data_IF_049730879974
#
_entry.id   IF_049730879974
#
_cell.length_a   1.000
_cell.length_b   1.000
_cell.length_c   1.000
_cell.angle_alpha   90.00
_cell.angle_beta   90.00
_cell.angle_gamma   90.00
#
_symmetry.space_group_name_H-M   'P 1'
#
loop_
_entity.id
_entity.type
_entity.pdbx_description
1 polymer ?
#
# COMPACT_ATOMS: atom_id res chain seq x y z
N UNK A 1 9.20 2.20 -4.52
CA UNK A 1 7.97 2.98 -3.70
C UNK A 1 6.94 3.88 -4.99
N UNK A 2 5.64 3.56 -5.50
CA UNK A 2 4.78 3.84 -6.06
C UNK A 2 3.43 4.35 -5.34
N UNK A 3 2.76 5.59 -5.84
CA UNK A 3 1.98 5.69 -4.68
C UNK A 3 0.62 6.06 -5.98
N UNK A 4 0.58 5.47 -6.49
CA UNK A 4 -0.29 5.95 -8.00
C UNK A 4 -1.81 4.83 -7.33
N UNK A 5 -2.78 5.59 -7.62
CA UNK A 5 -4.00 5.02 -6.75
C UNK A 5 -4.46 5.79 -5.51
N UNK A 6 -3.29 6.36 -4.61
CA UNK A 6 -3.69 7.12 -3.47
C UNK A 6 -3.05 8.37 -3.50
N UNK A 7 -2.12 8.53 -4.25
CA UNK A 7 -1.64 10.54 -4.39
C UNK A 7 -2.19 10.68 -5.78
N UNK A 8 -2.52 10.37 -6.96
CA UNK A 8 -3.14 9.97 -8.27
C UNK A 8 -4.01 8.84 -8.11
N UNK A 9 -5.18 9.99 -8.59
CA UNK A 9 -6.12 8.23 -9.34
C UNK A 9 -5.63 7.92 -10.41
N UNK A 10 -5.96 6.28 -10.85
CA UNK A 10 -5.48 5.44 -11.81
C UNK A 10 -6.52 6.49 -12.86
N UNK A 11 -6.21 6.12 -14.18
CA UNK A 11 -6.73 6.81 -15.63
C UNK A 11 -7.72 5.93 -15.58
N UNK A 12 -8.81 5.87 -15.38
CA UNK A 12 -10.15 5.43 -15.38
C UNK A 12 -11.41 5.83 -16.23
N UNK A 13 -12.08 6.08 -16.64
CA UNK A 13 -13.05 6.07 -18.34
C UNK A 13 -12.04 6.04 -19.57
N UNK A 14 -11.11 5.53 -19.61
CA UNK A 14 -10.44 5.51 -20.76
C UNK A 14 -10.58 3.83 -21.55
N UNK A 15 -9.99 3.99 -22.67
CA UNK A 15 -10.50 2.78 -23.82
C UNK A 15 -9.07 2.59 -22.76
N UNK A 16 -8.72 0.92 -23.25
CA UNK A 16 -8.18 -0.28 -23.28
C UNK A 16 -6.65 0.23 -24.23
N UNK A 17 -5.86 0.37 -23.38
CA UNK A 17 -4.34 1.16 -24.12
C UNK A 17 -3.67 -0.39 -24.95
N UNK A 18 -2.62 -0.26 -25.71
CA UNK A 18 -2.04 -0.86 -26.54
C UNK A 18 -1.66 -2.00 -25.57
N UNK A 19 -0.81 -0.91 -24.09
CA UNK A 19 0.22 -2.09 -23.17
C UNK A 19 -1.03 -2.91 -22.54
N UNK A 20 -2.46 -2.23 -21.89
CA UNK A 20 -3.18 -2.92 -21.52
C UNK A 20 -3.37 -4.96 -22.36
N UNK A 21 -3.34 -4.09 -23.72
CA UNK A 21 -3.33 -5.56 -24.45
C UNK A 21 -2.29 -6.90 -24.13
N UNK A 22 -1.39 -6.34 -24.70
CA UNK A 22 -0.17 -6.63 -24.88
C UNK A 22 0.26 -7.59 -23.69
N UNK A 23 0.26 -6.84 -22.61
CA UNK A 23 0.68 -7.44 -21.02
C UNK A 23 -0.54 -7.95 -20.28
N UNK A 24 -1.82 -8.21 -21.14
CA UNK A 24 -2.68 -9.26 -20.60
C UNK A 24 -2.11 -10.60 -19.85
N UNK A 25 -3.15 -10.68 -18.61
CA UNK A 25 -3.28 -11.59 -18.01
C UNK A 25 -4.12 -12.12 -17.65
N UNK A 26 -4.42 -13.66 -18.46
CA UNK A 26 -5.48 -14.25 -18.59
C UNK A 26 -5.46 -15.49 -17.80
N UNK A 27 -7.01 -15.79 -17.35
CA UNK A 27 -7.17 -16.19 -15.57
C UNK A 27 -6.92 -18.25 -16.54
N UNK A 28 -7.50 -18.21 -17.56
CA UNK A 28 -7.09 -19.57 -18.09
C UNK A 28 -6.15 -19.70 -18.56
N UNK A 29 -5.18 -18.92 -18.31
CA UNK A 29 -3.45 -19.44 -19.21
C UNK A 29 -2.58 -19.22 -18.10
N UNK A 30 -2.17 -20.89 -18.24
CA UNK A 30 -1.01 -20.53 -17.05
C UNK A 30 0.48 -20.35 -17.93
N UNK A 31 0.99 -19.39 -17.07
CA UNK A 31 2.40 -19.37 -16.72
C UNK A 31 3.01 -20.38 -16.78
N UNK A 32 4.78 -20.62 -17.31
CA UNK A 32 5.03 -21.56 -16.76
C UNK A 32 6.52 -20.75 -15.54
N UNK A 33 5.73 -20.57 -14.35
CA UNK A 33 6.56 -19.82 -13.57
C UNK A 33 6.08 -20.59 -12.18
N UNK A 34 7.17 -20.39 -11.02
CA UNK A 34 7.08 -20.58 -9.76
C UNK A 34 5.83 -19.55 -8.77
N UNK A 35 4.49 -20.12 -8.27
CA UNK A 35 4.18 -19.09 -7.61
C UNK A 35 4.62 -17.67 -6.40
N UNK A 36 4.57 -16.66 -6.33
CA UNK A 36 5.71 -15.83 -5.31
C UNK A 36 3.91 -14.98 -4.33
N UNK A 37 4.04 -15.35 -3.38
CA UNK A 37 3.11 -14.53 -2.59
C UNK A 37 3.56 -12.82 -2.54
N UNK A 38 4.35 -12.52 -2.81
CA UNK A 38 5.26 -11.25 -2.31
C UNK A 38 4.64 -10.45 -0.91
N UNK A 39 4.83 -11.26 0.28
CA UNK A 39 4.31 -10.61 1.51
C UNK A 39 3.43 -10.02 0.87
N UNK A 40 2.19 -10.62 0.36
CA UNK A 40 0.74 -9.92 0.40
C UNK A 40 -0.66 -10.52 1.24
N UNK A 41 -0.49 -11.71 1.99
CA UNK A 41 -1.14 -12.45 2.18
C UNK A 41 -1.43 -11.96 4.12
N UNK A 42 -2.73 -12.22 4.07
CA UNK A 42 -3.05 -11.51 5.60
C UNK A 42 -3.84 -12.84 6.28
N UNK A 43 -4.49 -13.43 5.40
CA UNK A 43 -4.85 -14.84 5.44
C UNK A 43 -5.53 -15.73 4.39
N UNK A 44 -5.61 -17.21 4.44
CA UNK A 44 -5.86 -17.76 3.62
C UNK A 44 -6.28 -19.51 3.68
N UNK A 45 -7.41 -19.73 3.21
CA UNK A 45 -8.35 -20.97 3.56
C UNK A 45 -8.58 -21.45 2.11
N UNK A 46 -9.22 -22.46 2.19
CA UNK A 46 -10.23 -23.20 0.82
C UNK A 46 -11.28 -21.93 0.33
N UNK A 47 -12.01 -20.83 1.04
CA UNK A 47 -12.54 -20.14 0.44
C UNK A 47 -12.23 -18.82 -0.16
N UNK A 48 -11.72 -18.21 0.93
CA UNK A 48 -10.82 -17.10 0.26
C UNK A 48 -9.25 -17.02 0.73
N UNK A 49 -8.47 -15.90 -0.26
CA UNK A 49 -7.56 -15.11 0.41
C UNK A 49 -7.14 -13.93 0.31
N UNK A 50 -7.41 -13.63 1.52
CA UNK A 50 -6.85 -12.22 1.90
C UNK A 50 -5.87 -11.52 1.86
N UNK A 51 -5.50 -10.43 0.95
CA UNK A 51 -4.29 -9.83 0.43
C UNK A 51 -4.21 -8.08 0.63
N UNK A 52 -3.13 -7.75 1.17
CA UNK A 52 -3.16 -6.21 2.12
C UNK A 52 -2.61 -5.45 0.19
N UNK A 53 -3.25 -4.08 0.18
CA UNK A 53 -2.65 -3.66 -0.90
C UNK A 53 -1.44 -3.35 -1.58
N UNK A 54 -1.14 -2.60 -2.83
CA UNK A 54 0.24 -1.76 -2.83
C UNK A 54 0.51 -1.18 -2.50
N UNK A 55 0.06 -0.37 -1.12
CA UNK A 55 0.51 0.78 -0.43
C UNK A 55 0.83 -0.03 0.67
N UNK A 56 0.05 -0.56 1.20
CA UNK A 56 0.87 -1.48 2.56
C UNK A 56 2.34 -1.30 2.74
N UNK A 57 3.09 -2.15 1.86
CA UNK A 57 4.54 -2.08 2.15
C UNK A 57 5.42 -0.98 2.74
N UNK A 58 4.67 0.36 1.73
CA UNK A 58 5.39 1.99 2.13
C UNK A 58 4.17 2.76 3.05
N UNK A 59 3.49 1.97 3.92
CA UNK A 59 2.92 3.02 4.87
C UNK A 59 3.57 3.77 5.26
N UNK A 60 3.22 4.94 5.71
CA UNK A 60 4.31 5.39 6.93
C UNK A 60 4.83 6.57 5.88
N UNK A 61 5.23 6.24 4.75
CA UNK A 61 6.15 7.39 4.13
C UNK A 61 5.54 8.60 3.54
N UNK A 62 4.93 8.36 2.81
CA UNK A 62 3.92 9.83 3.07
C UNK A 62 3.76 10.76 4.02
N UNK A 63 2.95 10.25 4.77
CA UNK A 63 3.09 10.94 6.57
C UNK A 63 4.58 11.36 6.73
N UNK A 64 6.10 10.40 6.32
CA UNK A 64 6.92 10.99 7.15
C UNK A 64 7.21 12.14 6.15
N UNK A 65 7.44 12.36 4.77
CA UNK A 65 7.71 13.29 4.06
C UNK A 65 6.75 14.36 4.49
N UNK A 66 5.64 14.12 4.77
CA UNK A 66 4.51 15.89 5.72
C UNK A 66 5.27 16.08 6.80
N UNK A 67 5.31 14.92 7.76
CA UNK A 67 5.84 15.34 9.12
C UNK A 67 7.05 16.12 8.71
N UNK A 68 8.34 15.59 8.02
CA UNK A 68 9.21 16.67 7.62
C UNK A 68 8.72 18.40 7.20
N UNK A 69 7.87 18.24 6.63
CA UNK A 69 7.40 19.39 6.02
C UNK A 69 7.07 20.42 7.30
N UNK A 70 5.98 20.09 8.43
CA UNK A 70 5.91 19.83 9.23
C UNK A 70 7.01 20.61 10.37
N UNK A 71 8.03 19.45 10.33
CA UNK A 71 9.07 20.23 11.54
C UNK A 71 9.70 21.23 11.00
N UNK A 72 10.16 21.10 9.56
CA UNK A 72 10.66 22.44 8.90
C UNK A 72 9.81 23.56 8.88
N UNK A 73 8.42 23.45 8.60
CA UNK A 73 7.50 25.00 8.95
C UNK A 73 7.55 25.16 10.29
N UNK A 74 7.53 24.63 11.16
CA UNK A 74 7.30 24.68 12.68
C UNK A 74 8.29 25.49 13.36
N UNK A 75 9.51 24.36 13.05
CA UNK A 75 10.98 24.88 13.32
C UNK A 75 11.67 26.10 12.96
N UNK A 76 11.08 26.79 11.84
CA UNK A 76 11.17 27.99 10.98
C UNK A 76 10.74 29.00 11.99
N UNK A 77 9.34 28.90 11.97
CA UNK A 77 8.34 29.86 13.03
C UNK A 77 9.04 29.91 13.67
N UNK A 78 9.47 28.93 14.98
CA UNK A 78 10.24 29.43 16.48
C UNK A 78 11.40 29.83 16.67
N UNK A 79 12.19 29.54 15.43
CA UNK A 79 13.25 30.10 14.94
C UNK A 79 13.52 31.93 14.63
N UNK A 80 12.44 32.02 13.43
CA UNK A 80 12.30 33.21 13.42
C UNK A 80 11.54 34.34 15.09
N UNK A 81 10.64 33.55 15.63
CA UNK A 81 10.03 33.66 16.58
C UNK A 81 11.08 34.44 17.68
N UNK A 82 11.74 33.09 18.02
CA UNK A 82 13.29 33.93 19.04
C UNK A 82 13.92 34.46 18.78
N UNK A 83 14.09 34.98 17.30
CA UNK A 83 15.06 36.07 16.62
C UNK A 83 14.43 37.59 17.34
N UNK A 84 13.06 37.67 16.86
CA UNK A 84 12.19 38.59 17.13
C UNK A 84 12.01 38.79 18.72
N UNK A 85 11.89 38.02 19.40
CA UNK A 85 12.37 38.11 21.09
C UNK A 85 12.88 38.24 21.77
N UNK A 86 14.36 37.49 21.12
CA UNK A 86 15.55 37.90 21.65
C UNK A 86 16.68 38.56 21.51
N UNK A 87 16.31 39.27 20.08
CA UNK A 87 17.12 40.42 19.41
C UNK A 87 16.68 41.47 19.89
N UNK A 88 17.45 42.45 20.15
CA UNK A 88 16.77 44.44 19.69
C UNK A 88 16.99 44.48 18.50
N UNK A 89 15.69 43.49 18.03
CA UNK A 89 15.97 44.09 16.26
C UNK A 89 15.60 45.29 15.49
N UNK A 90 16.40 46.20 15.32
CA UNK A 90 15.21 47.51 14.66
C UNK A 90 14.45 47.25 13.91
N UNK A 91 13.87 48.35 13.91
CA UNK A 91 12.57 48.26 12.76
C UNK A 91 13.03 49.07 11.71
N UNK A 92 13.80 48.89 11.18
CA UNK A 92 14.19 49.90 9.51
C UNK A 92 15.06 48.73 8.94
N UNK A 93 14.55 49.43 7.33
CA UNK A 93 14.87 48.98 6.34
C UNK A 93 14.02 47.25 6.04
N UNK A 94 12.55 47.62 7.11
CA UNK A 94 11.77 46.05 6.21
C UNK A 94 11.82 44.67 6.87
N UNK A 95 12.97 44.71 7.80
CA UNK A 95 12.97 43.58 8.34
C UNK A 95 12.03 42.58 8.90
N UNK A 96 11.25 43.56 9.64
CA UNK A 96 10.44 43.24 10.41
C UNK A 96 9.13 42.55 9.39
N UNK A 97 8.70 43.18 7.84
CA UNK A 97 7.87 42.57 7.34
C UNK A 97 8.87 41.01 6.80
N UNK A 98 9.93 41.24 6.34
CA UNK A 98 10.57 40.07 6.11
C UNK A 98 10.28 38.89 6.94
N UNK A 99 10.69 39.19 8.10
CA UNK A 99 10.45 38.12 9.21
C UNK A 99 8.91 37.64 9.03
N UNK A 100 7.72 38.62 8.89
CA UNK A 100 6.86 38.00 9.03
C UNK A 100 6.24 37.33 7.98
N UNK A 101 6.60 37.80 6.71
CA UNK A 101 6.62 37.19 5.49
C UNK A 101 7.26 35.51 5.32
N UNK A 102 8.73 35.36 5.94
CA UNK A 102 9.28 34.55 6.41
C UNK A 102 8.77 33.26 7.27
N UNK A 103 8.22 33.81 8.22
CA UNK A 103 7.01 33.00 9.54
C UNK A 103 5.94 32.60 8.41
N UNK A 104 4.61 33.30 7.63
CA UNK A 104 3.67 32.94 6.86
C UNK A 104 3.88 32.03 5.54
N UNK A 105 5.66 32.05 5.20
CA UNK A 105 5.68 31.14 4.14
C UNK A 105 5.69 29.56 4.90
N UNK A 106 6.92 29.86 6.48
CA UNK A 106 7.02 28.63 7.14
C UNK A 106 5.56 27.73 7.55
N UNK A 107 4.56 28.60 7.85
CA UNK A 107 3.63 28.21 8.53
C UNK A 107 2.64 27.78 7.26
N UNK A 108 2.81 28.22 5.64
CA UNK A 108 2.28 27.37 4.70
C UNK A 108 3.08 26.31 4.07
N UNK A 109 4.23 25.89 4.52
CA UNK A 109 5.07 25.08 4.51
C UNK A 109 4.45 23.84 5.39
N UNK A 110 3.92 24.20 7.06
CA UNK A 110 3.92 23.36 7.96
C UNK A 110 2.68 23.09 7.50
N UNK A 111 1.54 23.54 6.83
CA UNK A 111 0.14 23.39 6.43
C UNK A 111 0.24 22.26 5.47
N UNK A 112 1.11 22.45 4.30
CA UNK A 112 0.99 21.42 2.95
C UNK A 112 1.69 20.54 3.54
N UNK A 113 2.86 20.41 4.87
CA UNK A 113 3.17 19.26 5.19
C UNK A 113 2.13 18.38 5.63
N UNK A 114 1.11 18.92 6.31
CA UNK A 114 -0.03 18.37 7.20
C UNK A 114 -0.66 18.06 6.28
N UNK A 115 -1.18 18.79 5.19
CA UNK A 115 -1.84 18.12 4.43
C UNK A 115 -1.78 16.59 3.60
N UNK A 116 -0.25 16.90 3.33
CA UNK A 116 0.28 15.30 2.67
C UNK A 116 0.25 14.57 3.88
N UNK A 117 0.85 14.14 5.46
CA UNK A 117 0.56 13.63 5.86
C UNK A 117 -0.91 12.92 6.64
N UNK A 118 -1.55 13.81 6.16
CA UNK A 118 -3.42 13.14 6.11
C UNK A 118 -3.63 12.07 5.33
N UNK A 119 -2.88 12.35 4.10
CA UNK A 119 -2.94 11.59 2.97
C UNK A 119 -3.20 9.52 3.40
N UNK A 120 -2.10 9.65 4.53
CA UNK A 120 -1.87 8.06 4.96
C UNK A 120 -2.64 8.37 6.61
N UNK A 121 -2.46 9.54 7.16
CA UNK A 121 -3.18 9.30 8.48
C UNK A 121 -4.81 9.82 8.91
N UNK A 122 -5.40 8.96 9.82
CA UNK A 122 -7.47 9.31 9.66
C UNK A 122 -7.96 8.81 8.73
N UNK A 123 -7.15 7.58 8.20
CA UNK A 123 -7.65 7.15 7.13
C UNK A 123 -8.00 5.26 8.03
N UNK A 124 -7.76 4.37 7.01
CA UNK A 124 -7.52 3.17 7.26
C UNK A 124 -6.17 2.68 7.47
N UNK A 125 -5.60 1.57 8.35
CA UNK A 125 -4.82 1.05 8.53
C UNK A 125 -3.99 0.09 7.34
N UNK A 126 -4.91 -0.87 6.67
CA UNK A 126 -5.00 -0.87 4.98
C UNK A 126 -5.90 -1.08 4.33
N UNK A 127 -5.80 -1.25 3.15
CA UNK A 127 -6.81 -2.22 2.15
C UNK A 127 -6.73 -2.81 1.40
N UNK A 128 -8.11 -3.91 2.12
CA UNK A 128 -8.09 -5.33 1.79
C UNK A 128 -8.60 -5.51 0.52
N UNK A 129 -7.95 -6.59 -0.26
CA UNK A 129 -8.32 -7.42 -1.07
C UNK A 129 -8.63 -9.19 -0.94
N UNK A 130 -9.93 -9.29 -1.33
CA UNK A 130 -10.55 -10.45 -0.74
C UNK A 130 -10.75 -11.12 -2.33
N UNK A 131 -9.99 -12.40 -2.06
CA UNK A 131 -10.51 -13.17 -3.45
C UNK A 131 -11.33 -14.58 -2.70
N UNK A 132 -12.68 -14.21 -3.40
CA UNK A 132 -13.89 -15.17 -2.68
C UNK A 132 -13.29 -16.27 -3.89
N UNK A 133 -12.87 -17.31 -3.84
CA UNK A 133 -12.72 -18.56 -4.57
C UNK A 133 -13.92 -19.21 -4.69
N UNK A 134 -15.04 -19.60 -3.62
CA UNK A 134 -16.46 -20.45 -3.71
C UNK A 134 -16.95 -20.09 -4.57
N UNK A 135 -17.45 -18.49 -4.57
CA UNK A 135 -18.43 -17.65 -5.76
C UNK A 135 -17.82 -16.90 -7.03
N UNK A 136 -16.43 -17.09 -6.83
CA UNK A 136 -15.34 -16.14 -7.88
C UNK A 136 -15.77 -14.75 -8.04
N UNK A 137 -15.39 -13.84 -6.80
CA UNK A 137 -15.12 -12.96 -6.36
C UNK A 137 -14.13 -12.22 -6.34
N UNK A 138 -14.15 -11.31 -6.60
CA UNK A 138 -13.09 -10.51 -5.89
C UNK A 138 -13.61 -9.09 -4.93
N UNK A 139 -13.63 -8.82 -3.89
CA UNK A 139 -13.98 -7.82 -3.03
C UNK A 139 -12.71 -7.15 -3.26
N UNK A 140 -12.74 -5.91 -3.14
CA UNK A 140 -11.73 -4.76 -2.88
C UNK A 140 -12.39 -3.95 -2.07
N UNK A 141 -11.52 -3.38 -1.33
CA UNK A 141 -11.98 -2.04 -0.40
C UNK A 141 -11.21 -1.27 -0.95
N UNK A 142 -12.32 -0.06 -1.47
CA UNK A 142 -12.02 1.33 -1.98
C UNK A 142 -11.49 2.63 -0.81
N UNK A 143 -10.78 3.40 -1.01
CA UNK A 143 -10.39 4.37 -0.28
C UNK A 143 -11.41 5.38 1.06
N UNK A 144 -12.95 5.48 0.13
CA UNK A 144 -13.71 5.79 0.69
C UNK A 144 -14.39 4.81 1.69
N UNK A 145 -14.14 3.64 1.75
CA UNK A 145 -14.39 2.76 2.61
C UNK A 145 -15.55 2.15 2.01
N UNK A 146 -15.91 2.05 0.69
CA UNK A 146 -17.00 1.58 -0.24
C UNK A 146 -16.33 0.37 -0.92
N UNK A 147 -17.03 -0.68 -0.86
CA UNK A 147 -16.50 -2.34 -1.38
C UNK A 147 -17.22 -2.31 -3.06
N UNK A 148 -15.90 -2.44 -3.84
CA UNK A 148 -16.14 -2.97 -5.35
C UNK A 148 -16.26 -4.53 -5.15
N UNK A 149 -17.28 -5.17 -5.75
CA UNK A 149 -17.34 -7.03 -6.21
C UNK A 149 -17.14 -6.96 -7.31
N UNK A 150 -16.31 -8.08 -7.85
CA UNK A 150 -16.58 -8.26 -9.75
C UNK A 150 -16.65 -9.37 -9.34
N UNK A 151 -16.88 -10.26 -10.24
CA UNK A 151 -17.17 -11.59 -10.81
C UNK A 151 -14.80 -12.33 -11.58
N UNK A 152 -14.53 -12.68 -11.03
CA UNK A 152 -13.38 -13.24 -11.33
C UNK A 152 -12.95 -13.09 -12.77
N UNK A 153 -13.94 -13.83 -13.50
CA UNK A 153 -14.13 -14.45 -14.82
C UNK A 153 -14.44 -12.66 -15.80
N UNK A 154 -14.98 -12.01 -15.16
CA UNK A 154 -14.69 -10.83 -15.81
C UNK A 154 -14.07 -9.88 -15.85
N UNK A 155 -13.26 -9.75 -14.86
CA UNK A 155 -11.97 -8.84 -14.52
C UNK A 155 -11.18 -8.88 -16.04
N UNK A 156 -10.25 -7.54 -16.55
CA UNK A 156 -9.75 -7.41 -17.15
C UNK A 156 -8.43 -7.57 -16.27
N UNK A 157 -7.30 -8.61 -16.27
CA UNK A 157 -6.44 -8.31 -15.55
C UNK A 157 -5.23 -8.24 -16.09
N UNK A 158 -4.41 -7.37 -16.29
CA UNK A 158 -3.39 -6.73 -16.97
C UNK A 158 -1.71 -6.61 -16.31
N UNK A 159 -0.91 -6.63 -16.32
CA UNK A 159 0.79 -5.89 -15.67
C UNK A 159 0.27 -4.12 -16.00
N UNK A 160 0.34 -3.68 -14.65
CA UNK A 160 0.64 -2.17 -14.53
C UNK A 160 2.47 -1.77 -14.48
N UNK A 161 2.51 -0.88 -14.85
CA UNK A 161 3.71 -0.44 -14.95
C UNK A 161 3.83 1.38 -14.15
N UNK A 162 4.19 0.54 -13.16
CA UNK A 162 4.31 2.01 -12.04
C UNK A 162 5.99 2.78 -12.23
N UNK A 163 5.71 3.89 -12.80
CA UNK A 163 6.55 5.27 -12.55
C UNK A 163 6.95 5.44 -10.77
N UNK A 164 8.12 4.72 -10.17
CA UNK A 164 8.46 4.84 -9.24
C UNK A 164 10.03 5.96 -8.96
N UNK A 165 10.00 6.65 -8.10
CA UNK A 165 10.97 8.03 -7.64
C UNK A 165 12.31 7.39 -8.39
N UNK A 166 13.15 8.23 -9.24
CA UNK A 166 13.89 8.46 -9.75
C UNK A 166 14.09 7.16 -11.03
N UNK A 167 13.13 7.10 -11.82
CA UNK A 167 12.90 6.12 -12.94
C UNK A 167 13.16 4.54 -12.67
N UNK A 168 12.99 4.20 -11.64
CA UNK A 168 12.69 2.68 -10.99
C UNK A 168 11.18 1.95 -11.37
N UNK A 169 11.14 1.51 -12.70
CA UNK A 169 10.21 0.78 -12.87
C UNK A 169 9.84 -0.22 -12.02
N UNK A 170 8.11 -0.29 -11.30
CA UNK A 170 7.59 -1.41 -10.31
C UNK A 170 6.65 -2.02 -11.17
N UNK A 171 6.30 -3.52 -10.92
CA UNK A 171 5.66 -3.98 -11.84
C UNK A 171 4.24 -4.10 -10.95
N UNK A 172 3.23 -4.32 -11.31
CA UNK A 172 2.03 -4.50 -10.18
C UNK A 172 0.79 -5.58 -11.46
N UNK A 173 -0.01 -6.35 -10.24
CA UNK A 173 -0.67 -6.56 -11.27
C UNK A 173 -2.14 -5.44 -10.90
N UNK A 174 -3.10 -5.32 -12.43
CA UNK A 174 -3.85 -4.53 -12.18
C UNK A 174 -5.17 -5.74 -12.25
N UNK A 175 -6.49 -5.50 -11.69
CA UNK A 175 -7.40 -5.66 -12.37
C UNK A 175 -8.74 -4.26 -13.06
N UNK A 176 -9.12 -4.24 -14.15
CA UNK A 176 -9.59 -3.33 -14.70
C UNK A 176 -11.01 -3.96 -14.95
N UNK A 177 -12.30 -3.18 -14.34
CA UNK A 177 -13.58 -3.29 -14.44
C UNK A 177 -14.03 -2.59 -15.99
N UNK A 178 -14.39 -3.44 -16.68
CA UNK A 178 -14.68 -2.86 -18.21
C UNK A 178 -15.99 -2.61 -17.99
N UNK A 179 -16.34 -1.17 -18.78
CA UNK A 179 -17.88 -1.01 -19.00
C UNK A 179 -18.45 -2.05 -20.01
N UNK A 180 -20.02 -2.29 -20.59
CA UNK A 180 -20.61 -2.85 -21.19
C UNK A 180 -20.18 -3.36 -22.57
N UNK A 181 -19.19 -2.36 -23.30
CA UNK A 181 -18.94 -2.30 -24.14
C UNK A 181 -18.12 -2.86 -24.73
N UNK A 182 -16.93 -3.57 -23.10
CA UNK A 182 -15.65 -4.43 -23.21
C UNK A 182 -14.18 -4.02 -23.18
N UNK A 183 -14.30 -2.86 -23.86
CA UNK A 183 -13.36 -2.22 -23.98
C UNK A 183 -12.91 -0.32 -23.09
N UNK A 184 -13.93 0.31 -22.57
CA UNK A 184 -13.93 1.33 -21.56
C UNK A 184 -13.37 0.75 -20.14
N UNK A 185 -12.36 1.28 -19.33
CA UNK A 185 -12.31 0.56 -18.31
C UNK A 185 -12.60 1.71 -17.55
N UNK A 186 -13.95 1.56 -16.31
CA UNK A 186 -14.54 1.82 -15.48
C UNK A 186 -13.76 2.21 -14.09
N UNK A 187 -13.06 1.48 -14.06
CA UNK A 187 -12.28 1.47 -12.34
C UNK A 187 -11.10 0.51 -12.49
N UNK A 188 -10.23 1.04 -11.66
CA UNK A 188 -8.77 0.04 -11.76
C UNK A 188 -8.78 -0.31 -10.48
N UNK A 189 -8.41 -1.44 -10.33
CA UNK A 189 -7.29 -1.51 -8.77
C UNK A 189 -6.22 -2.41 -9.15
N UNK A 190 -5.59 -2.16 -7.78
CA UNK A 190 -4.04 -3.24 -8.35
C UNK A 190 -3.79 -3.94 -7.01
N UNK A 191 -3.23 -5.25 -6.88
CA UNK A 191 -2.81 -6.12 -5.96
C UNK A 191 -1.25 -5.44 -5.38
N UNK A 192 -0.83 -5.64 -4.30
CA UNK A 192 0.48 -5.96 -4.19
C UNK A 192 1.38 -5.65 -5.00
N UNK A 193 2.51 -4.56 -5.17
CA UNK A 193 3.89 -4.05 -5.57
C UNK A 193 4.61 -5.50 -5.66
N UNK A 194 5.13 -6.13 -7.03
CA UNK A 194 6.09 -7.01 -7.19
C UNK A 194 7.09 -6.04 -7.64
N UNK A 195 8.48 -5.84 -7.21
CA UNK A 195 9.46 -5.05 -7.27
C UNK A 195 10.39 -5.71 -8.79
N UNK A 196 11.12 -4.59 -9.41
CA UNK A 196 12.28 -4.66 -10.02
C UNK A 196 11.99 -5.26 -11.72
N UNK A 197 11.32 -6.79 -11.53
CA UNK A 197 11.35 -7.72 -12.28
C UNK A 197 10.10 -7.99 -12.82
N UNK A 198 9.68 -8.04 -14.21
CA UNK A 198 8.47 -8.52 -14.82
C UNK A 198 8.19 -10.09 -14.33
N UNK A 199 9.20 -10.83 -13.68
CA UNK A 199 9.26 -11.92 -13.76
C UNK A 199 8.33 -12.39 -12.41
N UNK A 200 8.93 -11.25 -11.30
CA UNK A 200 8.47 -11.59 -9.99
C UNK A 200 6.73 -10.85 -10.12
N UNK A 201 6.26 -10.24 -11.52
CA UNK A 201 4.51 -9.91 -11.26
C UNK A 201 4.04 -10.74 -12.27
N UNK A 202 4.31 -11.82 -13.18
CA UNK A 202 4.24 -13.33 -13.54
C UNK A 202 4.25 -14.07 -12.42
N UNK A 203 5.04 -13.94 -11.24
CA UNK A 203 5.50 -15.64 -10.44
C UNK A 203 3.84 -15.23 -8.99
N UNK A 204 3.80 -13.88 -9.19
CA UNK A 204 2.80 -13.36 -8.12
C UNK A 204 1.20 -13.47 -8.82
N UNK A 205 1.21 -13.36 -10.32
CA UNK A 205 -0.45 -13.38 -10.98
C UNK A 205 -0.26 -15.02 -10.66
N UNK A 206 0.49 -15.81 -11.24
CA UNK A 206 0.44 -17.35 -10.99
C UNK A 206 -0.25 -17.69 -9.45
N UNK A 207 0.79 -17.04 -8.17
CA UNK A 207 -0.24 -16.96 -6.95
C UNK A 207 -1.27 -16.87 -6.58
N UNK A 208 -2.05 -15.70 -7.97
CA UNK A 208 -3.43 -15.15 -7.08
C UNK A 208 -4.58 -15.99 -8.26
N UNK A 209 -3.47 -16.73 -8.99
CA UNK A 209 -5.14 -17.17 -10.59
C UNK A 209 -4.67 -18.91 -9.82
N UNK A 210 -3.65 -19.20 -9.44
CA UNK A 210 -3.67 -21.14 -8.89
C UNK A 210 -4.03 -20.88 -8.06
N UNK A 211 -4.41 -19.52 -7.14
CA UNK A 211 -5.09 -19.69 -5.70
C UNK A 211 -6.91 -20.09 -6.63
N UNK A 212 -7.08 -19.03 -7.03
CA UNK A 212 -8.74 -19.02 -7.67
C UNK A 212 -8.97 -20.14 -8.61
N UNK A 213 -8.18 -20.86 -9.85
CA UNK A 213 -8.35 -21.45 -10.59
C UNK A 213 -7.99 -23.47 -10.07
N UNK A 214 -7.46 -22.84 -9.54
CA UNK A 214 -6.75 -24.64 -9.06
C UNK A 214 -6.95 -24.98 -7.48
N UNK A 215 -7.10 -24.13 -6.64
CA UNK A 215 -7.15 -23.82 -5.18
C UNK A 215 -5.93 -23.58 -4.26
N UNK A 216 -6.39 -23.60 -3.38
CA UNK A 216 -5.01 -23.34 -1.68
C UNK A 216 -4.01 -24.19 -1.69
N UNK A 217 -3.92 -25.42 -2.18
CA UNK A 217 -2.97 -26.21 -2.62
C UNK A 217 -2.05 -26.18 -3.50
N UNK A 218 -2.41 -25.42 -4.38
CA UNK A 218 -1.50 -25.43 -5.35
C UNK A 218 -0.10 -24.03 -4.84
N UNK A 219 -0.25 -22.86 -3.98
CA UNK A 219 -0.22 -22.00 -3.37
C UNK A 219 0.20 -22.34 -2.17
N UNK A 220 -0.03 -23.17 -1.18
CA UNK A 220 0.14 -23.07 0.14
C UNK A 220 1.37 -22.85 0.54
N UNK A 221 2.35 -23.49 -0.32
CA UNK A 221 4.06 -23.78 -0.11
C UNK A 221 4.36 -22.65 -0.14
N UNK A 222 3.46 -21.38 -1.05
CA UNK A 222 4.79 -20.54 -1.65
C UNK A 222 3.99 -19.16 -0.06
N UNK A 223 2.97 -19.21 1.10
CA UNK A 223 2.41 -18.74 1.77
C UNK A 223 3.41 -19.01 2.98
N UNK A 224 4.84 -18.35 3.05
CA UNK A 224 5.79 -18.20 4.18
C UNK A 224 5.32 -17.37 5.37
N UNK A 225 4.38 -16.81 5.27
CA UNK A 225 4.60 -15.74 6.38
C UNK A 225 3.08 -14.65 6.08
N UNK A 226 2.51 -14.38 6.99
CA UNK A 226 0.83 -13.82 7.14
C UNK A 226 1.00 -12.53 7.76
N UNK A 227 0.67 -11.02 7.30
CA UNK A 227 0.48 -9.82 7.71
C UNK A 227 -0.56 -9.72 8.66
N UNK A 228 0.24 -9.70 10.47
CA UNK A 228 -0.59 -9.75 11.14
C UNK A 228 -1.29 -8.08 11.39
N UNK A 229 -2.00 -8.57 10.57
CA UNK A 229 -3.27 -6.76 10.18
C UNK A 229 -4.96 -7.10 10.62
N UNK A 230 -5.13 -8.72 9.96
CA UNK A 230 -6.11 -8.99 10.37
C UNK A 230 -7.49 -8.39 11.50
N UNK A 231 -8.17 -7.59 11.69
CA UNK A 231 -9.12 -7.29 12.96
C UNK A 231 -8.39 -6.35 14.06
N UNK A 232 -6.68 -5.91 13.59
CA UNK A 232 -5.94 -5.35 14.94
C UNK A 232 -4.84 -4.65 13.71
N UNK A 233 -3.79 -3.50 14.65
CA UNK A 233 -3.25 -2.58 14.21
C UNK A 233 -1.94 -3.62 13.88
N UNK A 234 -0.72 -3.24 13.43
CA UNK A 234 0.40 -3.68 13.65
C UNK A 234 1.20 -2.80 15.05
N UNK A 235 1.98 -3.68 15.93
CA UNK A 235 2.58 -3.71 16.77
C UNK A 235 3.98 -2.54 16.04
N UNK A 236 4.43 -1.72 17.31
CA UNK A 236 6.04 -0.84 16.70
C UNK A 236 6.98 -2.07 15.94
N UNK A 237 6.90 -3.33 16.99
CA UNK A 237 7.87 -4.17 16.72
C UNK A 237 7.89 -4.57 14.74
N UNK A 238 6.65 -5.15 14.44
CA UNK A 238 6.66 -5.26 13.07
C UNK A 238 6.61 -4.50 12.56
N UNK A 239 5.91 -3.08 12.55
CA UNK A 239 6.18 -2.21 11.50
C UNK A 239 7.64 -1.88 11.45
N UNK A 240 8.60 -1.78 12.24
CA UNK A 240 9.94 -1.23 11.94
C UNK A 240 10.52 -2.81 11.21
N UNK A 241 10.26 -3.97 11.61
CA UNK A 241 10.79 -4.73 10.63
C UNK A 241 10.10 -5.24 9.74
N UNK A 242 9.15 -4.61 8.95
CA UNK A 242 8.55 -4.57 7.91
C UNK A 242 9.10 -3.28 6.93
N UNK A 243 9.29 -2.12 7.49
CA UNK A 243 9.94 -1.16 6.79
C UNK A 243 11.26 -1.56 6.77
N UNK A 244 12.00 -2.29 7.67
CA UNK A 244 13.73 -2.31 7.61
C UNK A 244 13.76 -3.80 6.11
N UNK A 245 12.89 -4.66 6.14
CA UNK A 245 12.32 -5.79 5.18
C UNK A 245 12.30 -5.34 3.98
N UNK A 246 11.77 -3.85 3.68
CA UNK A 246 11.88 -3.75 2.02
C UNK A 246 13.26 -3.16 1.82
N UNK A 247 14.03 -2.90 2.60
CA UNK A 247 15.62 -2.16 1.97
C UNK A 247 16.48 -3.58 2.19
N UNK A 248 15.85 -4.88 2.62
CA UNK A 248 16.64 -5.93 2.98
C UNK A 248 17.45 -6.36 1.83
N UNK A 249 16.98 -5.92 0.49
CA UNK A 249 17.64 -6.82 -0.58
C UNK A 249 18.76 -5.68 -1.47
N UNK A 250 18.80 -4.26 -0.26
CA UNK A 250 19.66 -3.39 -0.87
C UNK A 250 21.24 -3.91 -0.61
N UNK A 251 22.05 -2.51 -1.28
CA UNK A 251 23.33 -2.92 -0.70
C UNK A 251 23.63 -2.67 0.80
N UNK A 252 24.37 -4.02 1.30
CA UNK A 252 24.65 -3.20 2.93
C UNK A 252 25.17 -2.03 3.22
N UNK A 253 26.06 -1.16 2.38
CA UNK A 253 26.43 -0.10 3.06
C UNK A 253 25.24 0.84 2.68
N UNK A 254 24.13 1.04 1.41
CA UNK A 254 23.06 1.81 1.59
C UNK A 254 22.02 1.41 2.75
N UNK A 255 21.73 0.51 3.33
CA UNK A 255 21.19 -0.46 4.34
C UNK A 255 21.57 0.14 5.85
N UNK A 256 23.35 0.41 5.76
CA UNK A 256 23.61 1.10 6.96
C UNK A 256 23.31 2.64 7.28
N UNK A 257 23.75 3.44 6.20
CA UNK A 257 23.04 4.84 5.95
C UNK A 257 21.65 5.22 5.92
N UNK A 258 20.61 4.74 5.54
CA UNK A 258 19.31 4.60 5.61
C UNK A 258 18.57 3.94 7.10
N UNK A 259 19.65 3.32 8.50
CA UNK A 259 18.83 3.19 9.31
C UNK A 259 18.45 4.22 10.33
N UNK A 260 19.30 5.48 10.31
CA UNK A 260 18.31 7.01 11.11
C UNK A 260 16.66 7.06 10.30
N UNK A 261 16.57 6.79 9.21
CA UNK A 261 15.52 7.30 8.40
C UNK A 261 14.60 6.23 8.43
N UNK A 262 14.78 4.69 7.94
CA UNK A 262 14.34 4.31 8.55
C UNK A 262 13.43 3.87 9.69
N UNK A 263 14.23 3.87 10.71
CA UNK A 263 13.59 4.20 12.65
C UNK A 263 12.68 5.07 12.42
N UNK A 264 12.98 6.57 11.65
CA UNK A 264 11.86 7.69 11.52
C UNK A 264 10.12 7.03 10.92
N UNK A 265 10.52 6.05 9.60
CA UNK A 265 9.71 5.63 8.86
C UNK A 265 8.78 5.04 9.57
N UNK A 266 9.64 4.37 10.13
CA UNK A 266 8.80 2.98 11.62
C UNK A 266 7.59 3.83 12.47
N UNK A 267 8.31 4.67 13.22
CA UNK A 267 7.93 5.70 14.04
C UNK A 267 6.84 6.25 13.20
N UNK A 268 6.72 6.90 12.12
CA UNK A 268 5.45 7.51 11.04
C UNK A 268 4.80 6.45 10.95
N UNK A 269 5.06 5.28 10.13
CA UNK A 269 4.08 4.07 9.66
C UNK A 269 3.05 3.57 11.13
N UNK A 270 3.48 3.13 12.53
CA UNK A 270 3.03 3.47 13.58
C UNK A 270 2.32 4.54 14.02
N UNK A 271 2.39 5.57 14.10
CA UNK A 271 1.48 6.70 14.26
C UNK A 271 0.24 6.70 13.11
N UNK A 272 0.60 6.37 11.97
CA UNK A 272 -0.29 6.25 10.51
C UNK A 272 -1.90 4.91 11.02
N UNK A 273 -0.91 3.39 12.00
CA UNK A 273 -1.60 2.62 12.01
C UNK A 273 -2.55 3.11 13.21
N UNK A 274 -1.97 4.15 14.52
CA UNK A 274 -2.96 4.41 15.67
C UNK A 274 -3.72 5.40 15.55
N UNK A 275 -4.04 6.36 14.11
CA UNK A 275 -4.49 7.31 14.07
C UNK A 275 -5.41 6.80 13.20
N UNK A 276 -5.30 5.62 12.20
CA UNK A 276 -6.29 5.04 11.49
C UNK A 276 -7.13 3.88 11.68
N UNK A 277 -8.44 3.97 10.80
CA UNK A 277 -9.56 2.36 11.51
C UNK A 277 -8.61 1.25 10.67
N UNK A 278 -9.07 -0.03 11.24
CA UNK A 278 -9.17 -1.18 10.88
C UNK A 278 -10.09 -1.18 9.86
N UNK A 279 -9.90 -1.70 8.86
CA UNK A 279 -10.61 -2.00 7.50
C UNK A 279 -11.43 -3.57 8.02
N UNK A 280 -12.97 -3.46 7.31
CA UNK A 280 -13.49 -4.49 8.11
C UNK A 280 -14.85 -4.65 6.56
N UNK A 281 -14.59 -6.27 6.07
CA UNK A 281 -16.61 -6.02 5.08
C UNK A 281 -17.22 -6.56 5.94
N UNK A 282 -18.34 -5.66 5.34
CA UNK A 282 -19.45 -6.24 5.78
C UNK A 282 -20.04 -7.98 6.22
N UNK A 283 -20.63 -8.22 7.30
CA UNK A 283 -20.84 -9.28 7.58
C UNK A 283 -21.10 -10.32 6.30
N UNK A 284 -21.71 -10.07 5.78
CA UNK A 284 -22.82 -10.51 4.81
C UNK A 284 -21.92 -11.39 3.57
N UNK A 285 -20.21 -10.53 3.49
CA UNK A 285 -19.07 -10.67 2.51
C UNK A 285 -18.47 -11.13 3.78
N UNK A 286 -18.14 -11.36 4.91
CA UNK A 286 -16.97 -12.03 5.85
C UNK A 286 -17.75 -13.54 5.99
N UNK A 287 -18.66 -13.51 6.01
CA UNK A 287 -19.42 -14.81 6.72
C UNK A 287 -19.15 -15.78 4.95
N UNK A 288 -18.42 -15.15 3.78
CA UNK A 288 -18.08 -16.07 2.85
C UNK A 288 -17.27 -16.55 2.66
N UNK A 289 -15.95 -15.53 3.85
CA UNK A 289 -14.63 -15.32 3.53
C UNK A 289 -14.14 -16.63 4.96
N UNK A 290 -15.28 -16.72 5.59
CA UNK A 290 -14.58 -17.80 6.84
C UNK A 290 -14.41 -19.40 6.11
N UNK A 291 -13.19 -20.09 7.08
CA UNK A 291 -12.72 -21.04 6.38
C UNK A 291 -14.17 -22.14 7.42
N UNK A 292 -14.22 -23.27 6.76
CA UNK A 292 -15.12 -24.35 7.31
C UNK A 292 -14.51 -25.46 8.40
N UNK A 293 -15.00 -25.66 9.27
CA UNK A 293 -14.31 -26.06 10.23
C UNK A 293 -13.55 -27.40 9.98
N UNK A 294 -12.20 -27.66 10.30
CA UNK A 294 -11.25 -27.98 9.91
C UNK A 294 -10.71 -28.18 8.80
N UNK A 295 -11.17 -26.87 8.49
CA UNK A 295 -10.17 -26.57 6.96
C UNK A 295 -8.53 -26.75 6.79
N UNK A 296 -8.10 -27.26 6.36
CA UNK A 296 -6.69 -27.80 6.55
C UNK A 296 -5.52 -26.73 5.75
N UNK A 297 -6.18 -25.93 4.97
CA UNK A 297 -5.32 -24.64 4.32
C UNK A 297 -5.77 -23.70 4.91
N UNK A 298 -5.96 -23.13 6.09
CA UNK A 298 -5.85 -21.86 6.95
C UNK A 298 -4.29 -21.87 7.52
N UNK A 299 -4.30 -20.31 7.00
CA UNK A 299 -2.81 -19.65 7.01
C UNK A 299 -3.68 -18.42 7.58
N UNK A 300 -2.80 -17.55 9.03
CA UNK A 300 -3.14 -16.89 9.16
C UNK A 300 -1.72 -16.04 10.03
N UNK A 301 -2.04 -15.50 10.74
CA UNK A 301 -0.64 -14.48 11.54
C UNK A 301 -0.26 -15.39 12.63
N UNK A 302 -1.11 -16.64 13.27
CA UNK A 302 -0.34 -17.88 14.18
C UNK A 302 0.61 -18.89 13.76
N UNK A 303 0.73 -18.63 12.30
CA UNK A 303 2.43 -19.56 11.53
C UNK A 303 3.16 -18.46 11.74
N UNK A 304 3.41 -17.67 11.99
CA UNK A 304 4.49 -16.23 12.51
C UNK A 304 5.54 -16.55 13.41
N UNK A 305 6.33 -16.09 13.15
CA UNK A 305 7.33 -16.19 14.69
C UNK A 305 6.27 -15.75 15.50
N UNK A 306 6.65 -15.72 16.97
CA UNK A 306 5.94 -15.06 18.37
C UNK A 306 6.08 -13.77 18.48
N UNK A 307 7.37 -13.09 17.94
CA UNK A 307 7.76 -11.80 17.96
C UNK A 307 7.02 -10.96 16.70
N UNK A 308 6.53 -11.64 15.72
CA UNK A 308 5.93 -11.14 14.09
C UNK A 308 4.69 -11.32 14.37
N UNK A 309 3.55 -11.94 15.45
CA UNK A 309 2.61 -12.70 15.20
C UNK A 309 1.66 -11.04 15.74
#
# INVERSE_FOLDING_TARGET
MDFSGLMSRFPDNRPLSEFDREHRLSQKKRLDVAPHAELCVVRMNSNALLSVDRWYGWRGFIALIGGIGVAFGVGGILMLAWILLAHDLPNENGLWEGIFISMAMCAALAAAGAWVACKEMFRWTWYPIALDRKRRLVHVFRLDGSILTAPWDKIYFTLGRGKGAMGWFNWDIRGLILARDGVTVEETFAFSIATGRIENAHAHWEFLRRYMEEGPQAVQDAVLYCMPVDGKRESFAFSKERVFANDARGPGFMYLTLIPFNYLHAIMRWMVMRTSKIPAFPPEIEATLQPEPGDKYVRDASMNPEDLR
#
